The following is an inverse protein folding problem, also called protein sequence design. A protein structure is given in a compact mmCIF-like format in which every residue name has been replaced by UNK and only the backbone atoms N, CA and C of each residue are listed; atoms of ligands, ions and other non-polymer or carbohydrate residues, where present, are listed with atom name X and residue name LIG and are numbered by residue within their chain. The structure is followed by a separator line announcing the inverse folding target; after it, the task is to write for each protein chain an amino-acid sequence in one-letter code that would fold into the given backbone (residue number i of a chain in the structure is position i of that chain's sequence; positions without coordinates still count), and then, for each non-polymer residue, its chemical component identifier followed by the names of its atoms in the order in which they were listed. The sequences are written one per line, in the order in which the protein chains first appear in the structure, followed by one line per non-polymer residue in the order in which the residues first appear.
data_IF_806982887452
#
_entry.id   IF_806982887452
#
_cell.length_a   1.000
_cell.length_b   1.000
_cell.length_c   1.000
_cell.angle_alpha   90.00
_cell.angle_beta   90.00
_cell.angle_gamma   90.00
#
_symmetry.space_group_name_H-M   'P 1'
#
loop_
_entity.id
_entity.type
_entity.pdbx_description
1 polymer ?
#
# COMPACT_ATOMS: atom_id res chain seq x y z
N UNK A 1 27.07 11.36 33.92
CA UNK A 1 26.16 10.50 33.53
C UNK A 1 27.07 9.98 32.33
N UNK A 2 27.38 8.42 32.67
CA UNK A 2 28.13 7.66 31.50
C UNK A 2 27.59 7.87 29.97
N UNK A 3 28.37 8.46 29.00
CA UNK A 3 27.96 8.67 27.36
C UNK A 3 27.32 6.99 27.31
N UNK A 4 28.33 6.64 27.32
CA UNK A 4 28.19 4.86 27.33
C UNK A 4 26.23 4.43 27.75
N UNK A 5 25.33 5.10 28.90
CA UNK A 5 24.74 4.86 29.64
C UNK A 5 23.46 5.64 28.30
N UNK A 6 23.47 6.94 27.92
CA UNK A 6 23.06 7.98 27.20
C UNK A 6 22.90 7.27 25.78
N UNK A 7 23.58 6.59 25.16
CA UNK A 7 23.70 5.88 23.52
C UNK A 7 22.33 4.49 24.19
N UNK A 8 22.90 3.66 25.20
CA UNK A 8 21.87 2.84 25.58
C UNK A 8 20.36 2.81 25.55
N UNK A 9 20.26 3.91 25.70
CA UNK A 9 19.04 4.75 25.97
C UNK A 9 18.33 5.88 24.26
N UNK A 10 19.27 5.86 23.94
CA UNK A 10 19.03 6.25 22.29
C UNK A 10 18.58 5.00 21.77
N UNK A 11 19.56 4.33 21.75
CA UNK A 11 19.48 2.69 20.75
C UNK A 11 17.93 2.33 21.03
N UNK A 12 17.65 2.31 22.32
CA UNK A 12 16.36 1.42 22.47
C UNK A 12 15.29 2.36 22.07
N UNK A 13 15.10 3.63 22.82
CA UNK A 13 14.33 4.46 22.15
C UNK A 13 13.71 4.24 20.19
N UNK A 14 15.14 4.38 19.93
CA UNK A 14 15.07 3.77 18.38
C UNK A 14 14.19 2.89 17.70
N UNK A 15 15.02 1.68 18.73
CA UNK A 15 14.54 0.37 18.42
C UNK A 15 12.75 0.10 18.91
N UNK A 16 12.69 1.16 20.00
CA UNK A 16 10.86 1.07 20.60
C UNK A 16 10.07 1.69 18.73
N UNK A 17 10.72 2.54 18.47
CA UNK A 17 10.09 3.40 17.42
C UNK A 17 9.77 2.29 15.75
N UNK A 18 11.21 2.00 15.62
CA UNK A 18 11.32 1.12 14.32
C UNK A 18 10.21 -0.48 14.22
N UNK A 19 10.14 -0.81 15.66
CA UNK A 19 9.24 -2.19 16.02
C UNK A 19 8.05 -1.19 15.09
N UNK A 20 7.37 -0.12 15.76
CA UNK A 20 6.24 0.50 15.43
C UNK A 20 6.25 0.65 13.82
N UNK A 21 6.79 1.45 13.49
CA UNK A 21 7.04 1.95 11.75
C UNK A 21 7.49 0.51 11.29
N UNK A 22 8.15 -1.14 11.40
CA UNK A 22 8.07 -1.77 10.53
C UNK A 22 6.99 -2.60 10.52
N UNK A 23 5.92 -2.85 11.98
CA UNK A 23 4.53 -3.33 11.78
C UNK A 23 3.40 -2.82 11.04
N UNK A 24 3.53 -1.30 10.95
CA UNK A 24 2.99 -0.26 10.09
C UNK A 24 3.18 -0.68 8.64
N UNK A 25 4.36 -0.73 8.44
CA UNK A 25 5.02 -1.30 7.40
C UNK A 25 4.65 -2.53 6.47
N UNK A 26 4.27 -3.41 7.31
CA UNK A 26 4.30 -5.25 7.30
C UNK A 26 2.70 -4.65 6.67
N UNK A 27 2.11 -4.27 7.63
CA UNK A 27 0.45 -3.95 7.21
C UNK A 27 0.07 -3.64 5.60
N UNK A 28 0.73 -2.22 5.77
CA UNK A 28 0.76 -1.53 4.38
C UNK A 28 1.35 -2.10 3.16
N UNK A 29 2.18 -3.26 3.40
CA UNK A 29 2.68 -4.08 2.11
C UNK A 29 1.84 -5.96 2.42
N UNK A 30 1.28 -5.70 3.25
CA UNK A 30 0.33 -7.29 3.36
C UNK A 30 -0.74 -7.14 2.26
N UNK A 31 -0.43 -8.40 1.78
CA UNK A 31 -1.73 -8.82 0.49
C UNK A 31 -3.10 -8.84 0.96
N UNK A 32 -3.12 -8.83 2.65
CA UNK A 32 -4.58 -8.91 3.23
C UNK A 32 -4.75 -7.08 2.92
N UNK A 33 -4.49 -6.22 3.10
CA UNK A 33 -4.91 -4.40 2.88
C UNK A 33 -4.85 -4.56 1.39
N UNK A 34 -4.33 -5.06 -0.03
CA UNK A 34 -4.71 -5.49 -1.37
C UNK A 34 -5.78 -6.21 -1.74
N UNK A 35 -6.01 -7.27 -0.67
CA UNK A 35 -7.50 -8.09 -0.88
C UNK A 35 -8.46 -7.41 -0.18
N UNK A 36 -8.34 -6.68 0.97
CA UNK A 36 -9.85 -6.17 1.45
C UNK A 36 -9.72 -4.55 1.18
N UNK A 37 -9.09 -4.00 -0.16
CA UNK A 37 -9.49 -2.94 -1.00
C UNK A 37 -10.20 -3.14 -2.04
N UNK A 38 -9.40 -4.21 -2.80
CA UNK A 38 -10.03 -5.10 -3.83
C UNK A 38 -11.54 -5.74 -3.73
N UNK A 39 -11.72 -6.25 -2.55
CA UNK A 39 -13.37 -6.44 -2.50
C UNK A 39 -14.25 -5.37 -1.92
N UNK A 40 -13.87 -4.15 -1.31
CA UNK A 40 -14.44 -2.98 -1.13
C UNK A 40 -14.65 -2.36 -2.37
N UNK A 41 -13.66 -1.90 -3.00
CA UNK A 41 -13.93 -1.22 -4.36
C UNK A 41 -14.44 -2.09 -5.37
N UNK A 42 -14.88 -3.41 -5.62
CA UNK A 42 -15.69 -3.99 -6.33
C UNK A 42 -16.84 -4.16 -5.87
N UNK A 43 -17.28 -4.20 -4.87
CA UNK A 43 -18.61 -4.02 -3.81
C UNK A 43 -18.76 -2.68 -3.95
N UNK A 44 -18.64 -1.60 -4.08
CA UNK A 44 -18.60 -0.05 -4.68
C UNK A 44 -19.67 -0.25 -5.81
N UNK A 45 -18.40 -0.80 -7.03
CA UNK A 45 -18.58 -0.48 -8.41
C UNK A 45 -19.75 -1.08 -8.58
N UNK A 46 -20.41 -2.11 -7.97
CA UNK A 46 -21.43 -3.46 -8.25
C UNK A 46 -22.47 -2.81 -7.87
N UNK A 47 -22.39 -2.02 -6.59
CA UNK A 47 -23.36 -1.32 -6.16
C UNK A 47 -23.85 -0.08 -6.58
N UNK A 48 -22.68 0.73 -7.55
CA UNK A 48 -23.27 1.56 -8.48
C UNK A 48 -23.50 1.30 -9.61
N UNK A 49 -23.36 -0.13 -10.35
CA UNK A 49 -23.92 -0.50 -11.79
C UNK A 49 -25.22 -0.84 -11.67
N UNK A 50 -25.44 -1.51 -10.42
CA UNK A 50 -27.20 -2.05 -9.84
C UNK A 50 -27.91 -0.74 -9.88
N UNK A 51 -27.47 0.73 -9.06
CA UNK A 51 -28.35 1.76 -9.35
C UNK A 51 -28.47 2.31 -10.27
N UNK A 52 -27.51 1.84 -11.16
CA UNK A 52 -27.20 2.56 -13.01
C UNK A 52 -27.50 1.98 -13.51
N UNK A 53 -28.34 0.97 -13.69
CA UNK A 53 -29.28 0.01 -14.28
C UNK A 53 -28.22 -0.21 -15.50
N UNK A 54 -27.19 -0.79 -14.98
CA UNK A 54 -26.22 -1.17 -16.35
C UNK A 54 -26.33 -2.07 -16.65
N UNK A 55 -25.91 -3.46 -17.78
CA UNK A 55 -26.36 -4.42 -18.35
C UNK A 55 -25.04 -5.41 -17.39
N UNK A 56 -25.09 -6.56 -16.95
CA UNK A 56 -24.05 -7.42 -16.05
C UNK A 56 -23.09 -6.79 -15.19
N UNK A 57 -24.11 -5.96 -14.50
CA UNK A 57 -23.27 -5.34 -13.32
C UNK A 57 -21.88 -6.36 -12.52
N UNK A 58 -22.14 -7.37 -12.31
CA UNK A 58 -20.95 -8.43 -11.43
C UNK A 58 -19.93 -8.53 -12.65
N UNK A 59 -20.36 -9.00 -13.70
CA UNK A 59 -18.96 -8.92 -14.81
C UNK A 59 -18.42 -7.75 -15.18
N UNK A 60 -19.09 -6.28 -15.28
CA UNK A 60 -18.63 -5.28 -15.87
C UNK A 60 -17.41 -4.73 -14.51
N UNK A 61 -18.24 -5.05 -13.19
CA UNK A 61 -17.22 -4.55 -12.47
C UNK A 61 -16.00 -4.77 -11.70
N UNK A 62 -15.80 -5.80 -12.84
CA UNK A 62 -14.23 -6.87 -12.77
C UNK A 62 -13.61 -5.42 -13.50
N UNK A 63 -14.38 -4.85 -14.46
CA UNK A 63 -12.98 -4.20 -15.09
C UNK A 63 -11.97 -2.57 -14.63
N UNK A 64 -13.09 -2.04 -13.50
CA UNK A 64 -12.80 -1.43 -12.84
C UNK A 64 -11.81 -1.52 -11.84
N UNK A 65 -12.27 -2.86 -11.01
CA UNK A 65 -11.78 -3.49 -9.92
C UNK A 65 -10.07 -3.61 -10.48
N UNK A 66 -10.16 -4.36 -11.21
CA UNK A 66 -8.60 -4.53 -11.87
C UNK A 66 -7.86 -3.67 -12.32
N UNK A 67 -8.75 -2.59 -13.11
CA UNK A 67 -7.89 -1.35 -12.98
C UNK A 67 -7.34 -0.62 -12.02
N UNK A 68 -8.08 -0.56 -11.13
CA UNK A 68 -7.95 0.12 -10.00
C UNK A 68 -6.30 -0.43 -9.01
N UNK A 69 -6.51 -2.09 -8.96
CA UNK A 69 -5.58 -3.01 -8.53
C UNK A 69 -4.29 -2.66 -9.54
N UNK A 70 -4.48 -2.72 -10.96
CA UNK A 70 -2.96 -2.84 -11.75
C UNK A 70 -2.18 -1.31 -11.51
N UNK A 71 -3.05 -0.45 -10.95
CA UNK A 71 -2.64 1.01 -10.73
C UNK A 71 -1.86 1.11 -9.43
N UNK A 72 -2.46 0.51 -8.56
CA UNK A 72 -1.66 0.53 -7.08
C UNK A 72 -0.24 -0.97 -7.46
N UNK A 73 -0.47 -1.30 -8.00
CA UNK A 73 0.94 -2.26 -8.34
C UNK A 73 1.66 -1.52 -9.45
N UNK A 74 1.54 -0.99 -10.47
CA UNK A 74 2.58 -0.18 -11.20
C UNK A 74 2.94 0.97 -10.71
N UNK A 75 2.19 1.78 -9.76
CA UNK A 75 3.00 3.08 -9.09
C UNK A 75 4.59 2.33 -8.18
N UNK A 76 4.47 1.30 -7.39
CA UNK A 76 5.95 0.87 -7.12
C UNK A 76 6.64 0.43 -7.54
N UNK A 77 6.34 -0.18 -8.86
CA UNK A 77 7.31 -0.65 -10.49
C UNK A 77 7.97 0.63 -10.60
N UNK A 78 6.97 1.81 -11.12
CA UNK A 78 7.51 3.40 -12.08
C UNK A 78 8.18 3.92 -10.48
N UNK A 79 8.16 4.06 -9.47
CA UNK A 79 8.74 4.05 -8.59
C UNK A 79 9.99 4.23 -8.33
N UNK A 80 10.50 2.42 -8.56
CA UNK A 80 12.04 2.13 -8.41
C UNK A 80 12.44 2.18 -9.75
N UNK A 81 12.23 2.42 -10.87
CA UNK A 81 12.34 2.67 -12.32
C UNK A 81 13.18 3.59 -12.42
N UNK A 82 12.04 5.33 -11.58
CA UNK A 82 12.22 6.35 -11.40
C UNK A 82 13.75 6.57 -10.91
N UNK A 83 13.29 6.55 -9.76
CA UNK A 83 14.83 6.76 -8.59
C UNK A 83 16.07 5.70 -9.43
N UNK A 84 16.05 4.49 -9.61
CA UNK A 84 17.08 3.81 -10.45
C UNK A 84 18.12 4.70 -11.00
N UNK A 85 17.03 5.47 -11.99
CA UNK A 85 17.32 6.60 -13.45
C UNK A 85 18.00 8.19 -12.20
N UNK A 86 17.16 8.69 -11.27
CA UNK A 86 18.40 9.41 -10.65
C UNK A 86 19.34 9.55 -10.07
N UNK A 87 19.01 8.08 -9.54
CA UNK A 87 20.45 7.91 -8.87
C UNK A 87 21.92 7.60 -9.89
N UNK A 88 21.33 7.46 -11.10
CA UNK A 88 22.60 7.70 -12.41
C UNK A 88 23.21 9.26 -12.37
N UNK A 89 22.50 9.96 -11.81
CA UNK A 89 22.36 11.59 -12.04
C UNK A 89 22.91 12.06 -10.46
N UNK A 90 23.30 11.72 -9.49
CA UNK A 90 24.02 12.04 -8.47
C UNK A 90 25.31 10.95 -8.58
#
# INVERSE_FOLDING_TARGET
MDELQELKNEIREIKQRNTRVEADKAWETSLFRKILVAILTYAVVVLFFFVAELPKPLANAVVPTLGFLLSTLSVSYFKTVWLKRRKKDL
#
